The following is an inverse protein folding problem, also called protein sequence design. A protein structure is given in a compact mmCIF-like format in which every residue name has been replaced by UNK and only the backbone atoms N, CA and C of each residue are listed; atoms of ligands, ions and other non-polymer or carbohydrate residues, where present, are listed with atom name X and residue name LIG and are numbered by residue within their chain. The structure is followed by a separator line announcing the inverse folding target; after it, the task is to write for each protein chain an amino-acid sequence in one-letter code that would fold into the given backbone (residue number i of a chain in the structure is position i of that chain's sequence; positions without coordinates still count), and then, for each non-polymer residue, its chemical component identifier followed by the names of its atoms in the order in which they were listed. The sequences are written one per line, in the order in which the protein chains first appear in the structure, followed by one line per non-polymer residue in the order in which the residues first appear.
data_IF_690875946629
#
_entry.id   IF_690875946629
#
_cell.length_a   1.000
_cell.length_b   1.000
_cell.length_c   1.000
_cell.angle_alpha   90.00
_cell.angle_beta   90.00
_cell.angle_gamma   90.00
#
_symmetry.space_group_name_H-M   'P 1'
#
loop_
_entity.id
_entity.type
_entity.pdbx_description
1 polymer ?
#
# COMPACT_ATOMS: atom_id res chain seq x y z
N UNK A 1 61.51 -7.54 2.13
CA UNK A 1 60.02 -8.42 2.64
C UNK A 1 59.06 -8.12 3.26
N UNK A 2 59.47 -7.77 4.59
CA UNK A 2 58.44 -7.30 5.48
C UNK A 2 57.06 -6.14 5.15
N UNK A 3 57.85 -5.13 4.42
CA UNK A 3 57.33 -4.10 3.83
C UNK A 3 56.24 -4.54 2.78
N UNK A 4 56.65 -5.60 2.09
CA UNK A 4 55.64 -6.20 0.85
C UNK A 4 54.81 -6.97 1.33
N UNK A 5 54.77 -7.44 2.52
CA UNK A 5 54.00 -8.41 3.29
C UNK A 5 52.72 -7.44 3.78
N UNK A 6 53.20 -6.04 4.73
CA UNK A 6 52.16 -5.06 5.08
C UNK A 6 50.99 -4.59 3.79
N UNK A 7 52.13 -4.22 2.59
CA UNK A 7 51.13 -3.67 1.65
C UNK A 7 50.08 -4.68 1.35
N UNK A 8 50.39 -6.18 1.41
CA UNK A 8 49.82 -6.99 0.99
C UNK A 8 48.42 -7.43 1.61
N UNK A 9 48.52 -7.03 3.06
CA UNK A 9 47.59 -7.14 4.27
C UNK A 9 46.61 -5.94 4.01
N UNK A 10 47.32 -5.11 4.49
CA UNK A 10 46.27 -4.08 3.99
C UNK A 10 45.38 -3.92 2.50
N UNK A 11 45.85 -4.13 1.55
CA UNK A 11 44.84 -4.39 0.60
C UNK A 11 43.64 -5.15 0.49
N UNK A 12 44.19 -6.89 1.61
CA UNK A 12 43.04 -7.51 1.53
C UNK A 12 42.09 -6.97 2.61
N UNK A 13 42.71 -6.39 3.80
CA UNK A 13 41.68 -5.28 4.62
C UNK A 13 40.58 -4.60 3.97
N UNK A 14 41.27 -3.35 3.14
CA UNK A 14 40.51 -2.82 2.17
C UNK A 14 39.65 -3.08 1.62
N UNK A 15 40.12 -4.93 0.61
CA UNK A 15 39.04 -5.70 -0.32
C UNK A 15 37.93 -6.13 0.99
N UNK A 16 38.74 -6.49 2.23
CA UNK A 16 37.48 -6.88 2.97
C UNK A 16 36.19 -6.16 3.46
N UNK A 17 36.77 -4.74 3.65
CA UNK A 17 35.88 -3.62 4.57
C UNK A 17 34.65 -3.20 2.81
N UNK A 18 35.15 -3.16 1.76
CA UNK A 18 34.26 -2.99 0.43
C UNK A 18 33.44 -4.11 0.06
N UNK A 19 33.72 -5.42 0.30
CA UNK A 19 32.79 -6.20 0.10
C UNK A 19 32.09 -6.32 1.09
N UNK A 20 32.15 -6.54 2.69
CA UNK A 20 31.22 -6.23 3.58
C UNK A 20 29.99 -5.36 3.45
N UNK A 21 30.40 -4.11 2.74
CA UNK A 21 28.89 -3.39 2.78
C UNK A 21 27.74 -3.45 1.64
N UNK A 22 28.24 -4.12 0.78
CA UNK A 22 27.12 -4.42 -0.73
C UNK A 22 26.06 -5.62 -0.24
N UNK A 23 26.71 -6.53 0.62
CA UNK A 23 25.44 -7.32 2.34
C UNK A 23 24.44 -6.90 2.62
N UNK A 24 24.81 -5.93 2.71
CA UNK A 24 23.62 -5.19 3.68
C UNK A 24 22.71 -4.38 3.03
N UNK A 25 22.91 -3.89 2.21
CA UNK A 25 22.21 -3.05 0.89
C UNK A 25 20.86 -3.60 0.46
N UNK A 26 21.21 -5.24 0.35
CA UNK A 26 19.85 -5.81 -0.03
C UNK A 26 18.65 -6.29 1.09
N UNK A 27 19.20 -5.76 2.46
CA UNK A 27 18.44 -6.23 3.51
C UNK A 27 17.18 -5.05 3.91
N UNK A 28 17.27 -4.06 2.91
CA UNK A 28 16.01 -3.03 3.46
C UNK A 28 14.89 -4.08 2.01
N UNK A 29 14.17 -5.22 2.35
CA UNK A 29 13.49 -5.44 2.06
C UNK A 29 12.20 -4.33 1.78
N UNK A 30 12.16 -3.72 0.31
CA UNK A 30 11.00 -3.65 -0.34
C UNK A 30 9.60 -4.16 0.98
N UNK A 31 9.19 -3.28 0.95
CA UNK A 31 7.96 -3.38 1.66
C UNK A 31 6.60 -4.08 0.29
N UNK A 32 6.32 -5.33 0.72
CA UNK A 32 5.85 -6.21 0.01
C UNK A 32 4.48 -5.14 -0.37
N UNK A 33 4.73 -4.34 -1.95
CA UNK A 33 3.26 -3.96 -1.86
C UNK A 33 2.01 -4.28 -1.75
N UNK A 34 0.85 -3.77 -0.71
CA UNK A 34 -0.43 -4.48 -0.63
C UNK A 34 -1.13 -4.85 -2.18
N UNK A 35 -1.82 -5.43 -2.04
CA UNK A 35 -2.56 -6.17 -3.69
C UNK A 35 -3.57 -5.01 -4.07
N UNK A 36 -3.83 -3.53 -3.75
CA UNK A 36 -4.41 -2.69 -3.55
C UNK A 36 -4.06 -1.39 -3.91
N UNK A 37 -2.87 -1.29 -3.33
CA UNK A 37 -2.09 -0.04 -3.46
C UNK A 37 -2.20 0.90 -5.00
N UNK A 38 -2.54 1.94 -4.23
CA UNK A 38 -3.09 2.97 -5.61
C UNK A 38 -4.14 3.22 -6.07
N UNK A 39 -4.93 1.64 -5.56
CA UNK A 39 -6.16 1.77 -5.67
C UNK A 39 -7.52 2.43 -5.35
N UNK A 40 -8.22 3.53 -5.78
CA UNK A 40 -9.76 4.13 -5.42
C UNK A 40 -10.75 3.12 -5.44
N UNK A 41 -11.20 3.06 -4.45
CA UNK A 41 -12.55 2.25 -4.95
C UNK A 41 -13.50 2.98 -4.05
N UNK A 42 -14.94 3.42 -4.99
CA UNK A 42 -15.72 3.99 -4.39
C UNK A 42 -17.29 2.55 -4.09
N UNK A 43 -17.38 3.06 -2.92
CA UNK A 43 -18.40 1.37 -2.38
C UNK A 43 -19.52 2.24 -2.33
N UNK A 44 -20.60 2.46 -3.08
CA UNK A 44 -21.84 2.37 -3.30
C UNK A 44 -22.80 1.50 -2.11
N UNK A 45 -22.99 1.74 -0.26
CA UNK A 45 -23.50 1.35 0.23
C UNK A 45 -25.13 1.56 -0.08
N UNK A 46 -25.69 2.29 -0.63
CA UNK A 46 -27.27 2.42 -0.69
C UNK A 46 -27.60 3.19 0.66
N UNK A 47 -28.39 2.56 1.69
CA UNK A 47 -28.77 2.85 2.62
C UNK A 47 -27.94 3.97 3.15
N UNK A 48 -28.42 4.08 4.46
CA UNK A 48 -27.87 5.51 5.08
C UNK A 48 -27.27 4.67 6.07
N UNK A 49 -26.07 5.85 6.25
CA UNK A 49 -24.68 5.38 7.39
C UNK A 49 -25.28 4.89 8.47
N UNK A 50 -24.65 3.67 8.97
CA UNK A 50 -24.69 3.32 10.33
C UNK A 50 -25.91 2.52 10.60
N UNK A 51 -26.87 2.50 9.72
CA UNK A 51 -28.22 1.32 9.68
C UNK A 51 -27.80 0.44 9.69
N UNK A 52 -29.01 -0.86 10.02
CA UNK A 52 -28.53 -2.19 9.85
C UNK A 52 -28.12 -3.00 8.70
N UNK A 53 -28.54 -2.20 7.87
CA UNK A 53 -27.93 -2.85 6.13
C UNK A 53 -27.16 -2.58 5.82
N UNK A 54 -26.23 -1.25 6.42
CA UNK A 54 -24.82 -0.57 5.62
C UNK A 54 -24.03 -0.93 6.75
N UNK A 55 -24.32 -0.98 8.39
CA UNK A 55 -23.59 -0.92 9.01
C UNK A 55 -22.18 -1.99 8.72
N UNK A 56 -23.33 -3.34 8.90
CA UNK A 56 -21.96 -4.75 8.39
C UNK A 56 -21.19 -4.81 7.21
N UNK A 57 -21.70 -3.89 6.23
CA UNK A 57 -21.47 -3.88 4.82
C UNK A 57 -19.78 -2.59 4.63
N UNK A 58 -20.01 -1.71 5.55
CA UNK A 58 -19.25 -0.47 5.79
C UNK A 58 -17.93 -1.16 6.54
N UNK A 59 -18.23 -1.94 7.69
CA UNK A 59 -17.01 -2.15 8.75
C UNK A 59 -16.81 -3.64 7.91
N UNK A 60 -16.94 -3.85 6.98
CA UNK A 60 -16.50 -5.46 6.36
C UNK A 60 -15.26 -4.61 4.79
N UNK A 61 -15.79 -3.71 4.57
CA UNK A 61 -14.84 -2.59 3.59
C UNK A 61 -14.10 -2.19 4.39
N UNK A 62 -14.07 -1.51 5.07
CA UNK A 62 -12.72 -0.79 5.91
C UNK A 62 -11.80 -1.30 6.04
N UNK A 63 -12.06 -2.87 6.99
CA UNK A 63 -11.08 -3.24 7.66
C UNK A 63 -10.35 -4.33 6.09
N UNK A 64 -11.39 -4.68 4.83
CA UNK A 64 -10.89 -4.86 3.52
C UNK A 64 -9.32 -4.18 3.29
N UNK A 65 -10.55 -2.66 3.55
CA UNK A 65 -9.12 -1.56 2.19
C UNK A 65 -8.24 -1.29 3.39
N UNK A 66 -8.29 -1.78 4.19
CA UNK A 66 -6.88 -1.48 5.39
C UNK A 66 -6.17 -2.63 5.10
N UNK A 67 -6.57 -3.76 4.61
CA UNK A 67 -5.52 -4.99 4.36
C UNK A 67 -5.36 -5.19 3.14
N UNK A 68 -5.68 -4.37 2.10
CA UNK A 68 -5.20 -4.69 0.83
C UNK A 68 -4.62 -3.29 0.33
N UNK A 69 -4.33 -2.40 1.27
CA UNK A 69 -3.92 -0.56 1.01
C UNK A 69 -4.77 -0.04 0.02
N UNK A 70 -5.89 -0.21 -0.19
CA UNK A 70 -6.66 0.75 -0.95
C UNK A 70 -7.81 1.68 -0.80
N UNK A 71 -7.33 2.74 -0.93
CA UNK A 71 -8.65 4.13 -1.03
C UNK A 71 -9.44 4.03 -1.36
N UNK A 72 -10.68 3.92 0.48
CA UNK A 72 -12.03 3.74 0.05
C UNK A 72 -12.70 4.86 0.10
N UNK A 73 -13.56 4.76 -0.55
CA UNK A 73 -14.66 6.28 -0.66
C UNK A 73 -16.25 5.75 -0.79
N UNK A 74 -16.88 5.83 0.79
CA UNK A 74 -18.14 5.07 1.19
C UNK A 74 -19.39 5.82 0.40
N UNK A 75 -20.06 5.63 0.22
CA UNK A 75 -21.22 6.19 -0.70
C UNK A 75 -22.71 5.67 -0.20
N UNK A 76 -23.64 6.78 0.72
CA UNK A 76 -24.82 6.41 1.35
C UNK A 76 -25.51 7.14 0.41
N UNK A 77 -26.91 6.28 0.02
CA UNK A 77 -27.62 7.47 -0.74
C UNK A 77 -29.10 7.07 -0.13
N UNK A 78 -29.22 6.50 1.04
CA UNK A 78 -30.56 6.25 1.50
C UNK A 78 -31.67 6.18 0.59
N UNK A 79 -31.00 4.73 -0.25
CA UNK A 79 -31.63 4.14 -1.30
C UNK A 79 -32.81 5.21 -2.07
N UNK A 80 -31.55 6.39 -2.60
CA UNK A 80 -32.57 7.38 -3.42
C UNK A 80 -31.79 7.37 -4.50
N UNK A 81 -32.41 6.80 -5.91
CA UNK A 81 -32.30 6.54 -6.81
C UNK A 81 -31.32 7.68 -7.55
N UNK A 82 -31.64 9.04 -7.68
CA UNK A 82 -30.78 10.52 -8.25
C UNK A 82 -29.80 10.18 -7.62
N UNK A 83 -29.06 10.37 -6.26
CA UNK A 83 -28.68 9.99 -5.45
C UNK A 83 -27.70 9.02 -5.75
N UNK A 84 -27.94 7.70 -5.91
CA UNK A 84 -27.29 6.72 -6.45
C UNK A 84 -26.23 7.14 -7.76
N UNK A 85 -27.22 7.56 -9.01
CA UNK A 85 -26.89 7.46 -9.79
C UNK A 85 -25.80 8.77 -10.03
N UNK A 86 -26.11 10.03 -9.57
CA UNK A 86 -25.10 11.09 -9.20
C UNK A 86 -24.11 10.59 -8.73
N UNK A 87 -23.74 10.01 -7.63
CA UNK A 87 -22.81 8.82 -6.76
C UNK A 87 -21.83 8.28 -7.32
N UNK A 88 -22.67 6.88 -8.93
CA UNK A 88 -21.67 6.72 -9.84
C UNK A 88 -21.33 7.36 -11.00
N UNK A 89 -21.83 8.34 -11.57
CA UNK A 89 -21.34 9.57 -11.83
C UNK A 89 -19.74 10.08 -11.59
N UNK A 90 -20.17 10.45 -10.32
CA UNK A 90 -18.92 10.93 -9.41
C UNK A 90 -18.05 9.67 -9.83
N UNK A 91 -18.13 8.45 -9.39
CA UNK A 91 -16.91 7.54 -9.44
C UNK A 91 -16.53 6.92 -10.79
N UNK A 92 -17.49 7.29 -11.60
CA UNK A 92 -17.11 7.26 -12.93
C UNK A 92 -15.97 8.33 -13.34
N UNK A 93 -16.26 9.69 -12.83
CA UNK A 93 -15.38 10.93 -13.39
C UNK A 93 -14.06 10.69 -12.87
N UNK A 94 -14.10 10.54 -11.54
CA UNK A 94 -12.70 10.18 -10.81
C UNK A 94 -11.58 9.08 -11.45
N UNK A 95 -11.95 8.24 -12.69
CA UNK A 95 -11.42 6.84 -13.00
C UNK A 95 -10.25 6.26 -11.90
N UNK A 96 -11.76 5.49 -11.19
CA UNK A 96 -10.94 4.93 -9.95
C UNK A 96 -10.53 3.62 -10.05
#
# INVERSE_FOLDING_TARGET
MKKFLIIIIMSLIVCGLLFGTSLIASAAGDKEELLGSGMLIYMQMGGTEGDPSTLARTNGARVAAEHLGVKLIEQYSAWQSEKMINQFKEALAASP
#
